data_IF_821230274291
#
_entry.id   IF_821230274291
#
_cell.length_a   1.000
_cell.length_b   1.000
_cell.length_c   1.000
_cell.angle_alpha   90.00
_cell.angle_beta   90.00
_cell.angle_gamma   90.00
#
_symmetry.space_group_name_H-M   'P 1'
#
loop_
_entity.id
_entity.type
_entity.pdbx_description
1 polymer ?
#
# COMPACT_ATOMS: atom_id res chain seq x y z
N UNK A 1 -89.61 -16.98 -56.19
CA UNK A 1 -89.73 -15.43 -56.38
C UNK A 1 -88.73 -14.60 -55.34
N UNK A 2 -87.43 -14.13 -55.65
CA UNK A 2 -86.44 -14.16 -54.42
C UNK A 2 -85.21 -14.65 -54.16
N UNK A 3 -84.07 -14.61 -55.24
CA UNK A 3 -82.77 -15.41 -54.91
C UNK A 3 -82.43 -14.43 -53.78
N UNK A 4 -81.53 -14.59 -52.69
CA UNK A 4 -80.84 -14.27 -51.20
C UNK A 4 -79.66 -13.82 -52.46
N UNK A 5 -78.96 -12.73 -52.67
CA UNK A 5 -77.76 -12.07 -52.84
C UNK A 5 -76.70 -12.41 -52.05
N UNK A 6 -75.42 -13.32 -52.33
CA UNK A 6 -74.27 -13.83 -51.64
C UNK A 6 -73.60 -12.24 -51.53
N UNK A 7 -73.13 -11.98 -50.48
CA UNK A 7 -72.07 -11.10 -49.95
C UNK A 7 -70.79 -11.82 -49.52
N UNK A 8 -69.76 -11.06 -51.07
CA UNK A 8 -68.35 -11.78 -50.12
C UNK A 8 -68.06 -11.06 -48.94
N UNK A 9 -67.26 -12.23 -48.35
CA UNK A 9 -66.70 -12.66 -47.10
C UNK A 9 -65.40 -11.65 -47.23
N UNK A 10 -64.62 -10.90 -46.39
CA UNK A 10 -63.37 -10.45 -47.20
C UNK A 10 -62.03 -11.66 -46.73
N UNK A 11 -61.27 -11.84 -47.35
CA UNK A 11 -60.26 -12.79 -47.10
C UNK A 11 -59.45 -12.41 -45.94
N UNK A 12 -59.02 -13.69 -44.91
CA UNK A 12 -58.05 -13.11 -44.34
C UNK A 12 -57.08 -12.64 -44.77
N UNK A 13 -56.26 -11.48 -43.92
CA UNK A 13 -55.07 -10.79 -43.54
C UNK A 13 -54.00 -12.61 -42.97
N UNK A 14 -52.97 -12.68 -43.37
CA UNK A 14 -52.30 -13.05 -42.60
C UNK A 14 -51.50 -12.69 -41.96
N UNK A 15 -51.63 -13.27 -40.22
CA UNK A 15 -50.93 -12.46 -39.08
C UNK A 15 -49.46 -12.75 -39.10
N UNK A 16 -48.51 -11.50 -38.99
CA UNK A 16 -47.21 -11.45 -39.49
C UNK A 16 -46.72 -12.30 -38.01
N UNK A 17 -46.06 -13.52 -38.18
CA UNK A 17 -45.62 -14.01 -37.39
C UNK A 17 -44.23 -13.31 -36.95
N UNK A 18 -44.00 -12.87 -35.08
CA UNK A 18 -43.33 -12.38 -34.54
C UNK A 18 -42.08 -12.62 -34.84
N UNK A 19 -41.32 -11.93 -34.69
CA UNK A 19 -39.27 -12.49 -35.20
C UNK A 19 -38.88 -12.33 -33.54
N UNK A 20 -38.27 -13.34 -33.05
CA UNK A 20 -37.87 -12.84 -31.88
C UNK A 20 -36.97 -12.27 -31.61
N UNK A 21 -37.06 -11.19 -30.51
CA UNK A 21 -35.80 -10.92 -30.47
C UNK A 21 -34.62 -11.45 -30.17
N UNK A 22 -33.54 -11.13 -30.76
CA UNK A 22 -32.27 -11.84 -30.48
C UNK A 22 -31.70 -11.67 -29.07
N UNK A 23 -31.61 -13.06 -28.95
CA UNK A 23 -31.15 -13.30 -27.37
C UNK A 23 -30.08 -12.82 -27.08
N UNK A 24 -30.26 -11.63 -25.96
CA UNK A 24 -28.84 -11.02 -25.07
C UNK A 24 -28.11 -12.03 -24.87
N UNK A 25 -26.74 -11.95 -25.22
CA UNK A 25 -25.57 -13.02 -25.10
C UNK A 25 -25.10 -12.64 -23.61
N UNK A 26 -25.42 -13.85 -23.00
CA UNK A 26 -25.30 -13.48 -21.38
C UNK A 26 -23.81 -12.92 -20.96
N UNK A 27 -23.90 -12.18 -20.28
CA UNK A 27 -22.64 -11.71 -19.70
C UNK A 27 -21.70 -12.10 -18.55
N UNK A 28 -20.39 -12.42 -18.67
CA UNK A 28 -20.01 -13.77 -17.68
C UNK A 28 -18.79 -12.56 -17.36
N UNK A 29 -18.64 -12.77 -15.90
CA UNK A 29 -17.37 -12.00 -15.31
C UNK A 29 -16.34 -12.31 -15.81
N UNK A 30 -15.23 -12.01 -16.03
CA UNK A 30 -13.81 -12.27 -16.42
C UNK A 30 -13.13 -12.53 -15.21
N UNK A 31 -11.72 -13.02 -15.00
CA UNK A 31 -10.70 -13.04 -14.49
C UNK A 31 -9.73 -12.45 -14.63
N UNK A 32 -8.76 -11.95 -13.49
CA UNK A 32 -7.91 -10.67 -13.69
C UNK A 32 -6.98 -11.53 -12.89
N UNK A 33 -5.67 -12.20 -13.01
CA UNK A 33 -4.37 -12.19 -11.89
C UNK A 33 -3.12 -11.60 -12.73
N UNK A 34 -2.61 -10.71 -11.25
CA UNK A 34 -1.53 -9.82 -11.25
C UNK A 34 -0.48 -11.00 -10.90
N UNK A 35 0.47 -11.06 -11.45
CA UNK A 35 1.61 -12.12 -11.29
C UNK A 35 3.22 -11.89 -12.11
N UNK A 36 4.07 -12.32 -11.31
CA UNK A 36 5.70 -11.96 -12.02
C UNK A 36 5.73 -12.75 -13.43
N UNK A 37 6.27 -12.06 -14.55
CA UNK A 37 6.68 -12.45 -15.78
C UNK A 37 7.51 -13.80 -15.60
N UNK A 38 7.61 -14.52 -16.44
CA UNK A 38 8.45 -15.64 -16.65
C UNK A 38 9.66 -15.14 -16.56
N UNK A 39 10.56 -16.37 -15.67
CA UNK A 39 11.40 -15.84 -14.35
C UNK A 39 11.65 -14.80 -13.58
N UNK A 40 11.10 -13.94 -13.38
CA UNK A 40 10.55 -13.21 -12.44
C UNK A 40 10.16 -13.05 -10.78
N UNK A 41 11.07 -13.30 -10.31
CA UNK A 41 10.25 -13.35 -8.97
C UNK A 41 10.49 -11.82 -7.88
N UNK A 42 9.11 -11.72 -7.65
CA UNK A 42 8.82 -10.14 -6.66
C UNK A 42 9.07 -10.90 -5.37
N UNK A 43 10.10 -10.03 -4.87
CA UNK A 43 10.79 -10.54 -3.40
C UNK A 43 9.38 -9.40 -2.89
N UNK A 44 8.01 -9.84 -2.55
CA UNK A 44 7.04 -8.88 -1.73
C UNK A 44 7.66 -8.49 -0.78
N UNK A 45 8.68 -8.22 -0.09
CA UNK A 45 8.97 -8.03 1.02
C UNK A 45 10.74 -6.96 0.96
N UNK A 46 11.12 -5.89 1.03
CA UNK A 46 12.07 -5.26 0.82
C UNK A 46 13.29 -6.19 1.34
N UNK A 47 14.67 -6.46 0.70
CA UNK A 47 15.67 -7.07 1.00
C UNK A 47 16.40 -6.10 2.31
N UNK A 48 16.15 -4.53 2.59
CA UNK A 48 16.38 -4.23 3.87
C UNK A 48 15.18 -3.02 4.00
N UNK A 49 15.27 -3.68 5.64
CA UNK A 49 13.99 -2.50 6.09
C UNK A 49 14.28 -1.91 7.33
N UNK A 50 14.81 0.01 7.63
CA UNK A 50 14.90 0.34 8.92
C UNK A 50 13.30 0.80 9.41
N UNK A 51 13.22 0.45 10.23
CA UNK A 51 11.75 1.14 11.17
C UNK A 51 11.85 2.15 11.98
N UNK A 52 11.83 2.98 11.74
CA UNK A 52 11.81 4.48 12.60
C UNK A 52 10.74 4.62 13.33
N UNK A 53 11.12 4.43 15.15
CA UNK A 53 9.69 4.50 15.72
C UNK A 53 9.60 5.65 16.95
N UNK A 54 8.90 6.29 16.59
CA UNK A 54 8.31 7.72 16.98
C UNK A 54 7.93 7.29 18.68
N UNK A 55 8.91 7.62 19.62
CA UNK A 55 8.55 7.37 21.07
C UNK A 55 9.04 9.30 21.58
N UNK A 56 8.59 9.98 21.17
CA UNK A 56 8.27 11.44 21.70
C UNK A 56 7.41 11.93 22.72
N UNK A 57 7.68 12.62 23.47
CA UNK A 57 6.44 13.20 24.41
C UNK A 57 4.86 12.26 23.92
N UNK A 58 4.58 13.32 22.54
CA UNK A 58 3.53 12.99 22.45
C UNK A 58 2.85 11.90 22.48
N UNK A 59 3.46 10.89 22.20
CA UNK A 59 2.85 9.35 22.31
C UNK A 59 3.02 8.49 23.45
N UNK A 60 3.32 9.68 24.57
CA UNK A 60 2.37 9.46 25.96
C UNK A 60 0.78 10.17 25.69
N UNK A 61 0.24 10.64 25.06
CA UNK A 61 -1.11 10.96 25.41
C UNK A 61 -2.18 9.68 24.76
N UNK A 62 -3.37 9.95 25.27
CA UNK A 62 -4.20 8.40 25.00
C UNK A 62 -4.80 9.05 24.34
N UNK A 63 -5.34 7.81 23.38
CA UNK A 63 -6.19 7.84 22.30
C UNK A 63 -7.38 7.58 22.59
N UNK A 64 -8.23 8.70 22.21
CA UNK A 64 -9.83 9.12 22.70
C UNK A 64 -10.22 7.65 22.77
N UNK A 65 -11.46 7.70 24.03
CA UNK A 65 -12.21 6.18 24.15
C UNK A 65 -11.24 4.86 24.02
N UNK A 66 -10.04 4.36 23.96
CA UNK A 66 -9.21 3.48 23.66
C UNK A 66 -8.63 3.08 25.54
N UNK A 67 -8.64 4.09 26.37
CA UNK A 67 -7.92 3.83 27.44
C UNK A 67 -6.59 3.72 27.68
N UNK A 68 -5.77 3.67 26.12
CA UNK A 68 -4.65 3.11 25.54
C UNK A 68 -3.31 5.04 25.34
N UNK A 69 -2.64 5.10 25.57
CA UNK A 69 -1.63 5.94 25.54
C UNK A 69 -1.41 5.48 23.29
N UNK A 70 -0.34 6.37 22.87
CA UNK A 70 -0.57 6.35 21.29
C UNK A 70 0.77 5.32 21.49
N UNK A 71 1.69 5.08 22.67
CA UNK A 71 2.94 4.32 22.10
C UNK A 71 2.30 3.08 22.50
N UNK A 72 1.08 2.47 22.68
CA UNK A 72 0.69 1.03 23.33
C UNK A 72 -0.40 0.54 22.14
N UNK A 73 -0.32 1.29 21.34
CA UNK A 73 -1.16 1.54 20.26
C UNK A 73 0.08 0.98 19.36
N UNK A 74 1.30 1.90 19.17
CA UNK A 74 1.83 1.59 18.07
C UNK A 74 2.99 0.24 18.28
N UNK A 75 3.26 0.26 19.47
CA UNK A 75 3.86 -1.13 20.53
C UNK A 75 3.08 -2.33 19.68
N UNK A 76 1.99 -2.32 19.84
CA UNK A 76 0.78 -3.54 19.69
C UNK A 76 1.01 -4.12 17.94
N UNK A 77 0.84 -2.72 17.16
CA UNK A 77 0.79 -2.92 15.93
C UNK A 77 1.94 -3.39 15.31
N UNK A 78 3.34 -2.61 16.07
CA UNK A 78 5.06 -3.19 15.11
C UNK A 78 4.92 -4.29 15.23
N UNK A 79 4.50 -4.53 17.08
CA UNK A 79 4.79 -6.23 17.91
C UNK A 79 3.78 -7.54 16.41
N UNK A 80 2.67 -6.90 16.18
CA UNK A 80 1.59 -7.66 15.02
C UNK A 80 2.90 -7.64 13.80
N UNK A 81 2.93 -6.97 13.15
CA UNK A 81 3.72 -6.35 11.72
C UNK A 81 5.42 -7.47 12.41
N UNK A 82 5.61 -7.39 12.80
CA UNK A 82 6.93 -8.38 12.86
C UNK A 82 7.10 -10.11 13.30
N UNK A 83 5.42 -10.07 14.04
CA UNK A 83 5.25 -11.62 14.34
C UNK A 83 4.33 -12.00 12.81
N UNK A 84 3.66 -11.42 11.50
CA UNK A 84 2.32 -11.56 11.06
C UNK A 84 3.32 -12.47 9.81
N UNK A 85 4.63 -12.63 9.48
CA UNK A 85 4.84 -13.68 8.98
C UNK A 85 5.14 -12.62 7.47
N UNK A 86 4.69 -11.25 7.57
CA UNK A 86 5.06 -10.28 6.50
C UNK A 86 6.61 -9.79 6.06
N UNK A 87 7.27 -9.96 6.84
CA UNK A 87 8.62 -9.49 6.62
C UNK A 87 9.09 -11.23 6.65
N UNK A 88 9.78 -11.04 5.32
CA UNK A 88 10.78 -12.63 5.69
C UNK A 88 11.93 -12.58 6.35
N UNK A 89 12.01 -14.25 7.09
CA UNK A 89 13.82 -14.20 7.46
C UNK A 89 14.74 -14.10 6.33
N UNK A 90 14.46 -13.57 5.13
CA UNK A 90 15.33 -13.49 3.73
C UNK A 90 15.91 -11.63 3.93
N UNK A 91 15.01 -10.97 4.38
CA UNK A 91 15.04 -9.65 4.71
C UNK A 91 16.05 -9.37 5.78
N UNK A 92 16.39 -7.92 5.88
CA UNK A 92 17.36 -7.78 7.19
C UNK A 92 16.90 -6.27 7.18
N UNK A 93 16.54 -6.27 8.62
CA UNK A 93 15.72 -5.28 9.44
C UNK A 93 16.79 -4.52 10.49
N UNK A 94 16.77 -3.16 10.42
CA UNK A 94 17.02 -2.47 11.51
C UNK A 94 15.87 -1.89 11.78
N UNK A 95 16.43 -1.45 13.44
CA UNK A 95 15.37 -0.69 13.92
C UNK A 95 15.75 0.62 15.21
N UNK A 96 15.40 1.97 14.25
CA UNK A 96 15.44 3.43 15.34
C UNK A 96 14.63 3.95 15.66
N UNK A 97 15.19 4.10 16.83
CA UNK A 97 13.55 5.29 17.81
C UNK A 97 14.17 6.90 18.06
N UNK A 98 13.54 7.45 18.37
CA UNK A 98 13.77 8.56 19.04
C UNK A 98 12.42 9.29 20.11
N UNK A 99 13.59 10.09 21.04
CA UNK A 99 12.32 10.65 21.65
C UNK A 99 12.41 10.00 22.99
N UNK A 100 12.98 8.63 23.18
CA UNK A 100 12.83 7.68 23.99
C UNK A 100 13.52 7.95 25.56
N UNK A 101 14.89 8.27 25.35
CA UNK A 101 15.79 8.25 26.56
C UNK A 101 15.54 10.01 27.44
N UNK A 102 14.70 10.91 26.73
CA UNK A 102 15.65 12.08 27.35
C UNK A 102 14.82 13.20 26.82
N UNK A 103 13.95 13.76 27.58
CA UNK A 103 13.50 14.94 27.40
C UNK A 103 14.04 15.95 26.55
N UNK A 104 13.51 16.85 25.63
CA UNK A 104 14.57 18.08 25.23
C UNK A 104 15.71 17.70 24.56
N UNK A 105 16.05 16.59 24.09
CA UNK A 105 16.92 16.33 23.36
C UNK A 105 17.00 15.91 21.78
N UNK A 106 17.21 17.15 20.98
CA UNK A 106 17.36 16.37 20.06
C UNK A 106 18.31 15.24 19.34
N UNK A 107 19.54 15.12 19.57
CA UNK A 107 20.29 14.09 19.56
C UNK A 107 19.78 12.67 19.96
N UNK A 108 18.37 12.91 20.74
CA UNK A 108 18.03 11.41 21.27
C UNK A 108 17.57 10.38 20.37
N UNK A 109 18.47 10.43 18.95
CA UNK A 109 18.25 9.42 17.83
C UNK A 109 19.21 8.16 18.00
N UNK A 110 18.76 6.99 18.13
CA UNK A 110 19.33 5.72 18.53
C UNK A 110 19.00 4.52 17.62
N UNK A 111 19.78 3.76 17.05
CA UNK A 111 19.57 2.49 16.74
C UNK A 111 19.65 1.52 17.58
N UNK A 112 18.61 0.70 17.91
CA UNK A 112 18.26 0.07 19.13
C UNK A 112 18.57 -1.66 17.98
N UNK A 113 18.49 -1.67 17.16
CA UNK A 113 18.83 -2.75 16.48
C UNK A 113 19.33 -2.71 14.55
N UNK A 114 20.61 -2.45 14.67
CA UNK A 114 21.94 -2.95 13.68
C UNK A 114 20.90 -3.39 12.67
N UNK A 115 21.45 -3.11 11.04
CA UNK A 115 20.63 -3.78 10.20
C UNK A 115 21.17 -5.47 9.83
N UNK A 116 20.51 -6.39 10.44
CA UNK A 116 21.02 -7.43 10.25
C UNK A 116 19.77 -8.86 10.33
N UNK A 117 20.00 -10.06 9.52
CA UNK A 117 18.78 -10.76 9.28
C UNK A 117 17.49 -10.90 10.28
N UNK A 118 16.61 -11.14 9.58
CA UNK A 118 15.19 -10.97 10.63
C UNK A 118 15.00 -11.92 11.33
N UNK A 119 14.83 -11.34 12.62
CA UNK A 119 14.15 -12.36 13.60
C UNK A 119 12.98 -11.90 14.15
N UNK A 120 11.79 -12.69 14.34
CA UNK A 120 10.93 -11.80 15.11
C UNK A 120 10.76 -11.49 17.01
N UNK A 121 11.52 -12.28 17.20
CA UNK A 121 11.53 -12.71 18.86
C UNK A 121 12.46 -11.46 19.41
N UNK A 122 13.69 -11.55 18.45
CA UNK A 122 15.32 -10.31 18.96
C UNK A 122 13.96 -8.98 18.22
N UNK A 123 12.92 -8.64 17.18
CA UNK A 123 12.56 -7.99 17.01
C UNK A 123 11.37 -7.45 17.85
N UNK A 124 10.95 -7.97 19.04
CA UNK A 124 9.42 -7.72 19.35
C UNK A 124 10.62 -7.56 21.26
N UNK A 125 11.42 -8.38 21.73
CA UNK A 125 11.91 -7.59 22.20
C UNK A 125 13.00 -6.22 22.43
N UNK A 126 13.36 -6.10 21.42
CA UNK A 126 13.64 -4.69 20.73
C UNK A 126 12.51 -3.66 21.10
N UNK A 127 11.25 -3.98 20.76
CA UNK A 127 10.38 -3.01 20.30
C UNK A 127 9.37 -2.88 21.95
N UNK A 128 9.79 -3.70 22.83
CA UNK A 128 9.47 -4.03 24.28
C UNK A 128 10.55 -2.99 25.42
N UNK A 129 11.45 -3.07 24.63
CA UNK A 129 12.56 -2.03 25.35
C UNK A 129 12.33 -0.40 24.97
N UNK A 130 11.32 -0.13 24.54
CA UNK A 130 11.70 1.18 23.72
C UNK A 130 10.58 2.03 24.91
N UNK A 131 10.71 3.29 25.38
CA UNK A 131 9.97 3.83 26.47
C UNK A 131 9.78 5.31 25.59
N UNK A 132 8.94 5.97 25.94
CA UNK A 132 8.92 7.32 25.22
C UNK A 132 8.92 8.34 26.23
N UNK A 133 9.89 9.44 26.17
CA UNK A 133 10.58 9.99 27.31
C UNK A 133 9.25 11.41 27.55
N UNK A 134 9.10 11.51 28.78
CA UNK A 134 8.72 12.88 28.94
C UNK A 134 9.10 14.15 28.27
N UNK A 135 8.59 14.79 27.25
CA UNK A 135 9.27 15.83 26.66
C UNK A 135 10.33 15.35 25.67
N UNK A 136 10.23 14.22 25.09
CA UNK A 136 11.04 13.53 24.30
C UNK A 136 10.81 14.41 23.08
N UNK A 137 11.76 14.57 21.83
CA UNK A 137 11.67 15.34 21.00
C UNK A 137 11.73 14.43 19.65
N UNK A 138 11.31 15.27 18.24
CA UNK A 138 10.63 14.79 17.37
C UNK A 138 11.80 14.94 16.29
N UNK A 139 13.11 14.57 16.01
CA UNK A 139 14.08 14.51 15.43
C UNK A 139 13.62 14.26 13.70
N UNK A 140 12.78 14.26 13.16
CA UNK A 140 12.32 13.34 11.94
C UNK A 140 13.94 13.51 11.15
N UNK A 141 13.99 14.89 10.92
CA UNK A 141 15.49 14.95 9.78
C UNK A 141 16.57 14.18 10.13
N UNK A 142 17.02 14.64 11.26
CA UNK A 142 18.15 13.78 11.80
C UNK A 142 18.40 12.41 12.01
N UNK A 143 16.75 11.26 12.18
CA UNK A 143 16.37 10.11 12.29
C UNK A 143 16.98 10.04 10.47
N UNK A 144 16.20 10.29 9.74
CA UNK A 144 15.99 10.13 8.07
C UNK A 144 17.43 10.66 7.80
N UNK A 145 18.58 11.28 8.39
CA UNK A 145 19.82 11.12 7.74
C UNK A 145 20.35 10.08 8.35
N UNK A 146 19.97 9.74 9.32
CA UNK A 146 21.06 8.91 10.03
C UNK A 146 21.09 7.39 9.72
N UNK A 147 19.88 7.15 9.06
CA UNK A 147 18.87 5.88 8.31
C UNK A 147 19.58 5.62 7.34
N UNK A 148 19.97 7.40 6.56
CA UNK A 148 20.69 7.07 5.38
C UNK A 148 22.19 7.11 5.05
N UNK A 149 23.19 7.39 6.30
CA UNK A 149 24.13 6.72 7.31
C UNK A 149 24.68 5.43 7.19
N UNK A 150 23.21 4.64 7.87
CA UNK A 150 23.25 3.28 8.16
C UNK A 150 23.29 2.55 6.80
N UNK A 151 22.39 2.60 6.31
CA UNK A 151 21.60 2.28 4.77
C UNK A 151 22.99 2.79 3.70
N UNK A 152 24.14 3.30 3.87
CA UNK A 152 25.02 3.85 2.46
C UNK A 152 25.50 2.02 2.25
N UNK A 153 25.73 1.24 2.86
CA UNK A 153 26.45 0.14 2.04
C UNK A 153 25.41 -0.91 1.99
N UNK A 154 24.27 -0.32 1.92
CA UNK A 154 23.08 -1.70 1.67
C UNK A 154 22.59 -1.63 0.19
N UNK A 155 23.09 -2.67 -0.24
CA UNK A 155 22.54 -3.09 -1.21
C UNK A 155 20.92 -3.77 -1.84
N UNK A 156 20.79 -3.28 -3.41
CA UNK A 156 19.44 -3.50 -3.21
C UNK A 156 18.26 -2.82 -3.05
N UNK A 157 16.88 -3.68 -2.90
CA UNK A 157 15.50 -3.01 -2.80
C UNK A 157 15.91 -2.90 -0.73
N UNK A 158 15.66 -1.60 -0.75
CA UNK A 158 16.00 -1.19 0.73
C UNK A 158 14.97 0.23 1.23
N UNK A 159 14.03 -0.14 2.35
CA UNK A 159 12.71 1.33 2.77
C UNK A 159 13.22 1.15 4.08
N UNK A 160 12.79 2.46 4.07
CA UNK A 160 12.69 3.33 5.51
C UNK A 160 11.33 3.27 5.83
N UNK A 161 10.51 2.74 6.66
CA UNK A 161 9.48 2.82 7.34
C UNK A 161 9.50 3.97 8.30
N UNK A 162 8.87 5.47 8.27
CA UNK A 162 8.69 6.24 9.46
C UNK A 162 7.18 6.16 9.80
N UNK A 163 7.11 5.69 11.71
CA UNK A 163 5.96 5.81 12.19
C UNK A 163 6.15 7.14 13.21
N UNK A 164 5.43 7.90 13.29
CA UNK A 164 5.00 9.57 13.67
C UNK A 164 3.82 10.01 14.04
N UNK A 165 3.52 10.55 15.16
CA UNK A 165 2.71 11.21 15.93
C UNK A 165 2.71 12.97 15.98
N UNK A 166 3.54 13.15 15.38
CA UNK A 166 3.86 14.74 15.06
C UNK A 166 4.86 15.15 14.03
N UNK A 167 5.62 16.40 14.27
CA UNK A 167 6.04 17.02 13.06
C UNK A 167 7.43 17.40 13.38
N UNK A 168 8.29 17.41 12.83
CA UNK A 168 9.45 17.76 13.00
C UNK A 168 9.66 19.09 14.14
N UNK A 169 10.48 19.02 15.62
CA UNK A 169 10.44 19.55 16.13
C UNK A 169 12.18 20.13 17.21
N UNK A 170 13.18 19.79 15.84
CA UNK A 170 14.21 19.59 16.23
C UNK A 170 15.38 20.74 14.89
N UNK A 171 14.40 21.38 14.34
CA UNK A 171 14.74 22.00 12.82
C UNK A 171 15.61 20.91 12.16
N UNK A 172 15.16 20.08 12.27
CA UNK A 172 15.37 19.44 10.61
C UNK A 172 14.75 19.86 9.62
N UNK A 173 14.98 19.29 8.11
CA UNK A 173 14.45 19.54 7.20
C UNK A 173 14.38 17.77 6.58
N UNK A 174 13.08 17.28 7.02
CA UNK A 174 12.93 15.72 7.39
C UNK A 174 12.23 15.62 5.54
N UNK A 175 12.10 16.46 4.79
CA UNK A 175 11.08 16.57 3.04
C UNK A 175 13.05 16.72 2.60
N UNK A 176 14.03 17.02 2.59
CA UNK A 176 15.07 17.16 2.05
C UNK A 176 15.68 15.66 2.27
N UNK A 177 15.95 15.50 3.57
CA UNK A 177 16.80 13.84 3.92
C UNK A 177 15.90 12.37 3.58
N UNK A 178 14.80 12.22 2.94
CA UNK A 178 13.85 11.53 2.12
C UNK A 178 14.50 11.97 0.89
N UNK A 179 14.43 13.08 0.38
CA UNK A 179 14.74 13.14 -1.19
C UNK A 179 16.30 12.90 -1.33
N UNK A 180 17.14 13.13 -0.33
CA UNK A 180 18.52 12.73 -0.29
C UNK A 180 18.92 11.18 -0.23
N UNK A 181 18.06 10.53 0.42
CA UNK A 181 18.00 9.23 0.68
C UNK A 181 17.61 7.99 -0.48
N UNK A 182 16.44 8.64 -1.19
CA UNK A 182 16.29 7.99 -2.27
C UNK A 182 17.37 8.32 -3.81
N UNK A 183 17.77 9.41 -4.02
CA UNK A 183 18.66 9.78 -4.74
C UNK A 183 20.30 9.14 -4.48
N UNK A 184 20.10 8.54 -3.29
CA UNK A 184 21.77 8.35 -2.87
C UNK A 184 22.41 6.58 -3.67
N UNK A 185 20.76 6.01 -4.03
CA UNK A 185 21.12 4.93 -5.00
C UNK A 185 19.52 4.51 -5.25
N UNK A 186 19.71 3.25 -6.25
CA UNK A 186 18.35 3.04 -6.72
C UNK A 186 17.26 2.17 -5.79
N UNK A 187 16.39 1.85 -5.97
CA UNK A 187 15.70 0.87 -5.32
C UNK A 187 15.33 1.28 -3.46
N UNK A 188 15.58 2.64 -3.31
CA UNK A 188 15.59 3.11 -1.97
C UNK A 188 13.66 3.98 -2.10
N UNK A 189 13.31 3.79 -0.90
CA UNK A 189 11.71 4.48 -0.34
C UNK A 189 11.71 4.87 1.10
N UNK A 190 11.51 5.85 1.68
CA UNK A 190 10.65 6.76 2.06
C UNK A 190 9.14 6.44 2.38
N UNK A 191 8.84 5.11 3.54
CA UNK A 191 7.52 5.08 3.68
C UNK A 191 6.87 5.89 5.05
N UNK A 192 6.02 6.73 5.15
CA UNK A 192 5.40 7.54 6.56
C UNK A 192 4.03 7.10 6.75
N UNK A 193 3.84 6.66 7.96
CA UNK A 193 2.49 6.69 8.96
C UNK A 193 2.16 7.96 9.93
N UNK A 194 1.53 8.49 9.68
CA UNK A 194 0.95 9.17 10.81
C UNK A 194 -0.14 8.81 11.47
N UNK A 195 0.86 8.81 12.78
CA UNK A 195 -0.03 7.79 13.83
C UNK A 195 -1.14 8.96 14.55
N UNK A 196 -2.64 8.90 14.81
CA UNK A 196 -3.53 10.43 15.66
C UNK A 196 -2.84 11.55 15.16
N UNK A 197 -2.60 11.93 13.92
CA UNK A 197 -2.00 13.00 13.81
C UNK A 197 -3.21 14.31 13.87
N UNK A 198 -4.66 13.62 13.74
CA UNK A 198 -5.87 14.66 13.85
C UNK A 198 -6.04 16.07 13.30
N UNK A 199 -4.52 16.87 12.58
CA UNK A 199 -4.30 18.15 11.86
C UNK A 199 -4.15 17.67 10.59
N UNK A 200 -5.00 18.30 9.86
CA UNK A 200 -4.74 18.34 8.45
C UNK A 200 -3.51 18.28 7.92
N UNK A 201 -3.21 19.55 7.92
CA UNK A 201 -1.85 20.39 7.69
C UNK A 201 -0.55 19.87 8.53
N UNK A 202 -0.77 19.20 9.16
CA UNK A 202 0.29 18.48 9.87
C UNK A 202 0.18 16.94 8.95
N UNK A 203 -0.99 16.53 8.62
CA UNK A 203 -0.75 15.05 7.67
C UNK A 203 0.02 15.50 6.15
N UNK A 204 -0.74 16.45 5.76
CA UNK A 204 -0.14 17.23 4.13
C UNK A 204 1.71 17.33 4.37
N UNK A 205 2.28 17.18 5.51
CA UNK A 205 3.59 17.67 6.03
C UNK A 205 4.25 16.50 5.95
N UNK A 206 3.72 15.41 6.44
CA UNK A 206 3.97 14.24 6.58
C UNK A 206 4.09 13.81 5.41
N UNK A 207 3.00 13.82 4.45
CA UNK A 207 2.84 13.29 3.21
C UNK A 207 3.97 13.94 2.25
N UNK A 208 4.62 15.37 2.14
CA UNK A 208 5.19 15.71 1.11
C UNK A 208 6.60 14.49 2.12
N UNK A 209 7.17 14.72 3.01
CA UNK A 209 8.55 13.63 3.23
C UNK A 209 8.00 11.91 2.73
N UNK A 210 6.73 11.51 2.61
CA UNK A 210 6.92 10.27 1.53
C UNK A 210 6.60 10.29 0.36
N UNK A 211 6.37 11.72 -0.47
CA UNK A 211 5.93 12.00 -1.48
C UNK A 211 7.85 12.01 -1.74
N UNK A 212 8.96 13.08 -1.49
CA UNK A 212 9.95 13.30 -1.81
C UNK A 212 10.77 11.74 -1.55
N UNK A 213 10.30 11.10 -0.45
CA UNK A 213 11.16 9.72 -0.31
C UNK A 213 10.54 8.61 -1.41
N UNK A 214 9.65 9.39 -2.25
CA UNK A 214 8.97 8.40 -3.69
C UNK A 214 8.49 6.73 -2.96
N UNK A 215 8.02 6.80 -1.88
CA UNK A 215 7.07 6.05 -1.01
C UNK A 215 5.49 6.49 -0.81
N UNK A 216 4.87 5.53 0.55
CA UNK A 216 3.66 5.48 0.60
C UNK A 216 3.32 6.36 1.83
N UNK A 217 2.45 7.17 1.69
CA UNK A 217 1.83 8.39 3.15
C UNK A 217 0.59 7.24 3.76
N UNK A 218 0.35 7.05 4.88
CA UNK A 218 -0.90 6.78 5.26
C UNK A 218 -1.47 7.12 6.75
N UNK A 219 -2.43 7.55 6.85
CA UNK A 219 -3.30 7.99 8.54
C UNK A 219 -3.57 6.88 8.79
N UNK A 220 -3.33 6.97 10.20
CA UNK A 220 -3.68 5.92 10.99
C UNK A 220 -4.31 6.34 12.35
N UNK A 221 -5.53 5.73 12.50
CA UNK A 221 -6.15 6.52 13.46
C UNK A 221 -6.30 5.58 14.79
N UNK A 222 -6.12 4.41 14.69
CA UNK A 222 -6.55 3.13 15.79
C UNK A 222 -5.48 2.39 15.29
N UNK A 223 -5.05 1.56 16.27
CA UNK A 223 -4.37 -0.10 16.35
C UNK A 223 -4.46 -0.77 14.81
N UNK A 224 -5.60 -0.68 13.98
CA UNK A 224 -6.05 -1.49 13.31
C UNK A 224 -5.23 -0.99 12.35
N UNK A 225 -5.88 0.24 11.57
CA UNK A 225 -5.02 1.23 10.96
C UNK A 225 -4.20 1.21 10.49
N UNK A 226 -3.37 1.53 12.12
CA UNK A 226 -1.85 1.06 11.91
C UNK A 226 -0.99 -0.09 11.36
N UNK A 227 -1.45 -1.01 11.75
CA UNK A 227 -1.14 -2.88 11.48
C UNK A 227 -1.13 -2.76 10.18
N UNK A 228 -2.22 -2.26 9.35
CA UNK A 228 -2.84 -2.80 8.16
C UNK A 228 -1.73 -1.64 7.40
N UNK A 229 -1.56 -0.35 7.66
CA UNK A 229 -0.62 0.68 6.88
C UNK A 229 1.19 0.14 7.20
N UNK A 230 1.50 -0.16 8.06
CA UNK A 230 2.62 -0.98 8.49
C UNK A 230 3.02 -2.53 7.29
N UNK A 231 2.05 -2.89 7.24
CA UNK A 231 1.78 -3.95 5.94
C UNK A 231 2.12 -3.90 4.79
N UNK A 232 0.89 -2.78 4.47
CA UNK A 232 1.14 -2.01 3.28
C UNK A 232 2.32 -1.71 2.99
N UNK A 233 3.57 -1.07 3.42
CA UNK A 233 4.62 -0.31 3.43
C UNK A 233 5.78 -1.61 3.21
N UNK A 234 5.24 -2.79 3.58
CA UNK A 234 6.43 -3.73 2.96
C UNK A 234 5.83 -4.82 2.16
N UNK A 235 4.89 -4.52 1.11
CA UNK A 235 4.23 -5.72 0.46
C UNK A 235 3.94 -4.67 -0.84
N UNK A 236 4.09 -5.38 -2.15
CA UNK A 236 3.46 -4.51 -2.81
C UNK A 236 1.97 -4.85 -3.27
N UNK A 237 0.96 -4.14 -3.27
CA UNK A 237 -0.16 -4.34 -3.51
C UNK A 237 -0.44 -3.48 -4.31
N UNK A 238 -1.93 -4.52 -5.45
CA UNK A 238 -2.62 -3.55 -6.79
C UNK A 238 -4.12 -3.47 -6.26
N UNK A 239 -4.18 -2.32 -6.63
CA UNK A 239 -5.82 -1.97 -6.78
C UNK A 239 -6.59 -1.91 -8.35
N UNK A 240 -7.73 -1.91 -8.30
CA UNK A 240 -8.35 -2.36 -9.62
C UNK A 240 -9.83 -0.90 -8.98
N UNK A 241 -9.44 -0.38 -10.06
CA UNK A 241 -10.42 1.55 -9.56
C UNK A 241 -11.10 1.39 -11.59
N UNK A 242 -12.73 1.92 -11.28
CA UNK A 242 -12.84 2.35 -12.51
C UNK A 242 -12.98 3.69 -12.60
N UNK A 243 -13.69 4.01 -13.80
CA UNK A 243 -13.08 5.28 -14.39
C UNK A 243 -13.16 6.69 -13.46
N UNK A 244 -14.29 6.49 -12.65
CA UNK A 244 -14.69 7.46 -11.97
C UNK A 244 -13.71 7.64 -10.69
N UNK A 245 -13.03 6.74 -10.28
CA UNK A 245 -11.61 6.30 -9.14
C UNK A 245 -12.43 5.38 -8.19
N UNK A 246 -13.74 4.91 -7.70
CA UNK A 246 -14.11 3.36 -7.01
C UNK A 246 -12.97 2.43 -7.24
N UNK A 247 -12.91 1.94 -5.73
CA UNK A 247 -12.19 0.22 -5.87
C UNK A 247 -13.21 -0.54 -6.36
N UNK A 248 -12.85 -1.57 -6.98
CA UNK A 248 -13.88 -2.94 -7.45
C UNK A 248 -12.54 -4.38 -6.89
N UNK A 249 -11.44 -4.37 -6.69
CA UNK A 249 -10.99 -5.05 -6.20
C UNK A 249 -9.39 -4.44 -5.89
N UNK A 250 -8.96 -5.42 -4.99
CA UNK A 250 -7.27 -5.19 -4.80
C UNK A 250 -7.19 -6.45 -4.23
N UNK A 251 -5.88 -6.05 -4.14
CA UNK A 251 -4.97 -7.68 -3.96
C UNK A 251 -3.19 -7.05 -3.70
N UNK A 252 -2.73 -8.66 -3.08
CA UNK A 252 -1.44 -8.44 -2.91
C UNK A 252 -0.49 -9.10 -4.40
N UNK A 253 0.53 -8.35 -4.90
CA UNK A 253 1.30 -9.43 -5.44
C UNK A 253 1.18 -10.72 -5.62
N UNK A 254 1.59 -11.90 -6.68
CA UNK A 254 1.72 -13.05 -6.47
C UNK A 254 0.73 -13.72 -5.71
N UNK A 255 -0.63 -13.25 -5.05
CA UNK A 255 -1.80 -14.31 -5.07
C UNK A 255 -2.33 -15.39 -5.50
N UNK A 256 -2.21 -16.81 -5.61
CA UNK A 256 -3.00 -17.52 -6.63
C UNK A 256 -4.25 -17.21 -7.10
N UNK A 257 -4.83 -16.69 -6.29
CA UNK A 257 -6.77 -16.83 -6.49
C UNK A 257 -7.25 -15.32 -7.71
N UNK A 258 -7.52 -15.91 -8.61
CA UNK A 258 -7.94 -14.31 -10.31
C UNK A 258 -8.95 -13.92 -8.94
N UNK A 259 -9.36 -12.36 -9.58
CA UNK A 259 -10.49 -11.84 -9.17
C UNK A 259 -11.13 -11.77 -10.12
N UNK A 260 -12.70 -11.77 -10.03
CA UNK A 260 -13.43 -11.69 -10.57
C UNK A 260 -13.83 -10.34 -10.84
N UNK A 261 -14.22 -9.60 -12.44
CA UNK A 261 -14.46 -8.55 -12.83
C UNK A 261 -15.47 -8.44 -13.59
N UNK A 262 -16.52 -7.28 -13.56
CA UNK A 262 -17.08 -7.02 -14.53
C UNK A 262 -16.86 -6.53 -16.17
N UNK A 263 -17.14 -7.07 -17.11
CA UNK A 263 -16.41 -6.64 -18.51
C UNK A 263 -16.81 -4.55 -18.42
N UNK A 264 -15.63 -4.39 -18.22
CA UNK A 264 -15.44 -2.61 -18.67
C UNK A 264 -14.23 -2.45 -18.61
N UNK A 265 -14.05 -1.08 -18.39
CA UNK A 265 -12.60 0.09 -18.27
C UNK A 265 -11.98 -0.19 -16.93
N UNK A 266 -11.20 -0.42 -16.71
CA UNK A 266 -10.11 0.10 -15.61
C UNK A 266 -9.01 0.05 -15.30
N UNK A 267 -8.47 0.74 -13.84
CA UNK A 267 -7.13 1.49 -14.14
C UNK A 267 -6.39 -0.05 -13.04
N UNK A 268 -5.63 -0.64 -13.35
CA UNK A 268 -4.64 -0.93 -11.81
C UNK A 268 -3.54 -0.38 -11.76
N UNK A 269 -4.24 0.21 -10.93
CA UNK A 269 -2.74 0.71 -9.93
C UNK A 269 -2.17 0.02 -9.09
N UNK A 270 -0.70 0.07 -8.89
CA UNK A 270 0.20 -0.65 -8.04
C UNK A 270 1.03 0.56 -7.21
N UNK A 271 1.01 0.07 -6.13
CA UNK A 271 1.88 0.84 -5.17
C UNK A 271 3.27 0.57 -4.99
N UNK A 272 3.37 0.73 -6.74
CA UNK A 272 5.41 0.83 -6.78
C UNK A 272 5.84 2.07 -6.93
N UNK A 273 7.35 2.37 -6.75
CA UNK A 273 7.53 3.71 -7.34
C UNK A 273 8.74 3.31 -8.49
N UNK A 274 8.48 4.23 -9.63
CA UNK A 274 7.50 5.06 -9.59
C UNK A 274 5.86 4.35 -9.23
N UNK A 275 4.44 5.09 -8.91
CA UNK A 275 3.22 4.18 -9.15
C UNK A 275 2.87 3.83 -10.61
N UNK A 276 2.63 2.37 -10.38
CA UNK A 276 2.22 2.07 -11.89
C UNK A 276 0.88 1.81 -11.89
N UNK A 277 0.62 2.96 -13.21
CA UNK A 277 -0.92 3.25 -13.38
C UNK A 277 -1.08 2.18 -14.87
N UNK A 278 -2.10 1.06 -14.71
CA UNK A 278 -2.02 0.73 -16.31
C UNK A 278 -3.65 0.36 -16.42
N UNK A 279 -3.88 0.89 -17.52
CA UNK A 279 -5.39 0.85 -18.04
C UNK A 279 -5.76 -0.78 -18.51
N UNK A 280 -6.91 -1.40 -18.41
CA UNK A 280 -7.25 -2.52 -18.32
C UNK A 280 -8.72 -2.70 -19.32
N UNK A 281 -8.66 -3.27 -20.17
CA UNK A 281 -10.47 -3.24 -20.70
C UNK A 281 -10.22 -4.74 -20.86
N UNK A 282 -11.50 -4.94 -19.89
CA UNK A 282 -11.92 -6.11 -19.69
C UNK A 282 -13.15 -6.88 -20.44
N UNK A 283 -13.18 -8.22 -21.30
CA UNK A 283 -13.76 -8.62 -21.40
C UNK A 283 -14.96 -9.59 -21.28
N UNK A 284 -16.63 -9.84 -21.63
CA UNK A 284 -16.93 -10.88 -21.10
C UNK A 284 -16.16 -12.42 -21.54
N UNK A 285 -15.92 -13.04 -20.10
CA UNK A 285 -15.67 -14.25 -19.96
C UNK A 285 -13.83 -14.53 -19.98
N UNK A 286 -13.34 -13.31 -20.54
CA UNK A 286 -11.72 -12.84 -20.23
C UNK A 286 -11.16 -13.72 -19.37
N UNK A 287 -9.81 -14.18 -19.50
CA UNK A 287 -8.61 -14.20 -18.93
C UNK A 287 -7.94 -13.15 -18.98
N UNK A 288 -7.54 -12.32 -18.30
CA UNK A 288 -6.68 -10.74 -17.98
C UNK A 288 -5.22 -11.57 -17.02
N UNK A 289 -4.24 -11.61 -17.72
CA UNK A 289 -2.92 -12.15 -16.74
C UNK A 289 -2.57 -10.37 -16.66
N UNK A 290 -2.23 -9.79 -15.59
CA UNK A 290 -1.20 -8.52 -16.01
C UNK A 290 0.05 -8.98 -15.33
N UNK A 291 1.26 -9.01 -16.31
CA UNK A 291 3.01 -10.13 -15.91
C UNK A 291 3.20 -8.47 -15.77
N UNK A 292 3.74 -8.60 -14.64
CA UNK A 292 4.81 -7.88 -13.72
C UNK A 292 6.58 -8.09 -14.32
N UNK A 293 7.19 -7.21 -14.35
CA UNK A 293 8.72 -7.33 -14.73
C UNK A 293 9.60 -6.03 -13.91
N UNK A 294 10.82 -5.89 -13.65
CA UNK A 294 11.77 -4.98 -13.23
C UNK A 294 12.23 -4.66 -14.50
N UNK A 295 12.01 -2.95 -14.56
CA UNK A 295 12.81 -2.81 -15.74
C UNK A 295 13.63 -1.50 -15.48
N UNK A 296 14.09 -0.59 -16.44
CA UNK A 296 14.81 0.72 -16.20
C UNK A 296 13.73 1.72 -15.72
N UNK A 297 14.07 2.56 -14.94
CA UNK A 297 12.74 3.16 -14.55
C UNK A 297 12.22 2.33 -13.12
N UNK A 298 11.77 1.35 -13.21
CA UNK A 298 10.47 1.09 -12.28
C UNK A 298 9.67 -0.28 -12.79
N UNK A 299 8.95 -1.18 -12.02
CA UNK A 299 7.86 -1.47 -12.08
C UNK A 299 7.50 -1.38 -13.59
N UNK A 300 7.29 -2.36 -14.24
CA UNK A 300 6.96 -2.63 -15.47
C UNK A 300 5.65 -3.95 -15.20
N UNK A 301 4.61 -3.66 -16.47
CA UNK A 301 3.50 -4.44 -16.56
C UNK A 301 3.02 -4.42 -18.11
N UNK A 302 3.22 -6.00 -18.67
CA UNK A 302 2.44 -6.38 -19.57
C UNK A 302 1.11 -7.41 -19.69
N UNK A 303 0.29 -6.85 -20.60
CA UNK A 303 -1.07 -7.46 -20.00
C UNK A 303 -1.36 -8.36 -21.41
N UNK A 304 -1.48 -9.38 -21.00
CA UNK A 304 -1.86 -10.66 -21.82
C UNK A 304 -3.76 -10.63 -21.55
N UNK A 305 -4.24 -11.01 -22.52
CA UNK A 305 -5.61 -11.53 -22.98
C UNK A 305 -5.68 -12.64 -23.27
N UNK A 306 -6.49 -13.58 -22.76
CA UNK A 306 -6.84 -15.03 -23.54
C UNK A 306 -8.49 -15.32 -23.38
N UNK A 307 -9.30 -16.20 -23.95
CA UNK A 307 -10.45 -16.36 -23.75
C UNK A 307 -9.86 -17.56 -22.65
N UNK A 308 -11.32 -17.84 -21.43
CA UNK A 308 -11.74 -18.63 -20.36
C UNK A 308 -11.70 -20.01 -20.84
#
# INVERSE_FOLDING_TARGET
AVLPTDTPQPTAVPTATAVPLPTEVPVMPASLMVLPADNETFVNTPKNIEIIIDASGSMLAEVPGTGKRRWQIAQEALKTLVTSGTITPQSSVAIRTYGHRKGGDCGDVEMVQGLSGFNADRAVGVIDGIYPAVGGMTPLGGSLRAAAEDLQAAEGSTVVILVTDGLESCNGDPVAEAANFVHSAPQRMVHVIGFAIGDQDASNKLREIAVSGQGLYFDAANSAQLAESLRQTIVLNYQVVTADGAEVAAGTLGQPEPIELQPGTYKLKINANPPLEQELVVKSNARVEARLRQGYGGLLVDIHTGER
#
